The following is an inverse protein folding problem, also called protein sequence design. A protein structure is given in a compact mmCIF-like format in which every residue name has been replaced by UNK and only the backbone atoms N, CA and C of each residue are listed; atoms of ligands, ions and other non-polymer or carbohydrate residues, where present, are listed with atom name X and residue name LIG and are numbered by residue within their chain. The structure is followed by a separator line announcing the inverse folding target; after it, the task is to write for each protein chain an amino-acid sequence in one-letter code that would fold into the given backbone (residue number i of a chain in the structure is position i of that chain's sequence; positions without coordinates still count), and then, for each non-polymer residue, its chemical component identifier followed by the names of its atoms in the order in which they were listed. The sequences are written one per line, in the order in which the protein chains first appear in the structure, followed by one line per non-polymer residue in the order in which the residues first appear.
data_IF_357535096511
#
_entry.id   IF_357535096511
#
_cell.length_a   1.000
_cell.length_b   1.000
_cell.length_c   1.000
_cell.angle_alpha   90.00
_cell.angle_beta   90.00
_cell.angle_gamma   90.00
#
_symmetry.space_group_name_H-M   'P 1'
#
loop_
_entity.id
_entity.type
_entity.pdbx_description
1 polymer ?
#
# COMPACT_ATOMS: atom_id res chain seq x y z
N UNK A 1 12.97 3.13 -5.37
CA UNK A 1 13.74 4.94 -5.89
C UNK A 1 14.70 5.55 -4.85
N UNK A 2 14.21 6.20 -3.85
CA UNK A 2 15.37 7.00 -3.15
C UNK A 2 16.55 5.63 -2.51
N UNK A 3 16.07 4.40 -2.64
CA UNK A 3 17.02 3.18 -1.89
C UNK A 3 18.07 2.77 -3.31
N UNK A 4 17.34 3.02 -4.21
CA UNK A 4 18.01 2.14 -5.69
C UNK A 4 17.65 1.17 -6.23
N UNK A 5 16.77 0.82 -4.64
CA UNK A 5 15.65 -0.77 -5.79
C UNK A 5 14.52 0.00 -6.49
N UNK A 6 14.36 -1.24 -7.42
CA UNK A 6 13.14 -1.44 -8.21
C UNK A 6 11.91 -1.09 -7.69
N UNK A 7 10.71 -0.25 -8.22
CA UNK A 7 9.54 -0.55 -7.72
C UNK A 7 8.80 -1.36 -7.91
N UNK A 8 8.97 -1.94 -9.19
CA UNK A 8 8.41 -3.05 -10.02
C UNK A 8 8.64 -4.66 -9.19
N UNK A 9 9.80 -4.35 -8.50
CA UNK A 9 10.18 -5.97 -7.91
C UNK A 9 9.69 -5.59 -6.11
N UNK A 10 8.37 -5.76 -5.38
CA UNK A 10 7.97 -5.95 -4.54
C UNK A 10 7.72 -7.52 -3.99
N UNK A 11 8.10 -7.40 -2.51
CA UNK A 11 8.43 -6.67 -1.39
C UNK A 11 10.12 -6.75 -0.94
N UNK A 12 10.66 -5.64 -0.76
CA UNK A 12 11.56 -5.37 -0.03
C UNK A 12 11.72 -5.31 1.10
N UNK A 13 13.05 -5.64 2.01
CA UNK A 13 13.09 -6.10 3.44
C UNK A 13 13.36 -4.88 3.94
N UNK A 14 14.32 -3.79 3.15
CA UNK A 14 15.17 -2.70 3.67
C UNK A 14 13.63 -1.39 3.85
N UNK A 15 12.65 -1.96 2.86
CA UNK A 15 11.63 -0.66 2.89
C UNK A 15 10.68 -1.55 4.62
N UNK A 16 10.53 -2.04 5.05
CA UNK A 16 10.08 -2.84 5.58
C UNK A 16 10.43 -2.40 6.85
N UNK A 17 11.95 -2.69 7.28
CA UNK A 17 12.76 -2.07 7.99
C UNK A 17 12.60 -0.77 8.45
N UNK A 18 12.59 0.04 7.59
CA UNK A 18 12.12 1.47 7.72
C UNK A 18 10.83 1.72 8.21
N UNK A 19 9.72 1.06 7.57
CA UNK A 19 8.39 1.43 8.02
C UNK A 19 8.59 1.19 9.78
N UNK A 20 9.25 -0.18 10.14
CA UNK A 20 9.03 -0.56 11.73
C UNK A 20 9.79 0.77 12.90
N UNK A 21 10.87 1.11 11.79
CA UNK A 21 11.74 2.44 12.45
C UNK A 21 10.91 3.94 12.35
N UNK A 22 10.67 4.06 11.48
CA UNK A 22 9.96 4.95 11.11
C UNK A 22 8.33 4.76 12.51
N UNK A 23 8.01 3.77 12.56
CA UNK A 23 6.69 3.51 13.60
C UNK A 23 7.62 4.17 15.24
N UNK A 24 8.25 3.43 15.27
CA UNK A 24 9.11 3.29 16.66
C UNK A 24 9.53 5.25 17.00
N UNK A 25 10.30 6.06 15.72
CA UNK A 25 10.31 7.60 16.18
C UNK A 25 9.59 8.05 16.41
N UNK A 26 7.93 7.71 15.40
CA UNK A 26 6.71 8.14 15.87
C UNK A 26 6.15 8.02 17.04
N UNK A 27 6.39 7.28 17.74
CA UNK A 27 5.91 7.13 19.39
C UNK A 27 6.46 8.29 19.69
N UNK A 28 8.26 8.11 20.30
CA UNK A 28 9.12 8.58 20.85
C UNK A 28 8.96 9.95 20.59
N UNK A 29 8.26 11.05 19.73
CA UNK A 29 8.21 12.06 19.71
C UNK A 29 6.66 12.72 19.26
N UNK A 30 5.79 11.72 19.77
CA UNK A 30 4.16 11.62 20.02
C UNK A 30 4.01 12.09 18.59
N UNK A 31 3.73 11.82 17.37
CA UNK A 31 3.69 11.89 16.02
C UNK A 31 2.87 10.74 15.33
N UNK A 32 2.03 10.91 14.71
CA UNK A 32 1.07 9.85 13.41
C UNK A 32 2.14 9.26 12.62
N UNK A 33 2.55 7.80 12.67
CA UNK A 33 3.00 7.24 11.07
C UNK A 33 1.81 7.12 10.29
N UNK A 34 2.65 7.56 8.92
CA UNK A 34 1.39 7.11 7.84
C UNK A 34 2.14 6.65 6.85
N UNK A 35 1.23 5.50 5.90
CA UNK A 35 1.67 4.90 5.31
C UNK A 35 1.04 4.23 4.28
N UNK A 36 1.72 4.44 2.81
CA UNK A 36 0.50 3.61 1.83
C UNK A 36 0.27 2.22 1.93
N UNK A 37 -0.81 1.95 1.74
CA UNK A 37 -1.34 0.36 1.05
C UNK A 37 -2.24 0.47 -0.67
N UNK A 38 -1.97 -0.74 -1.12
CA UNK A 38 -2.57 -0.50 -2.27
C UNK A 38 -3.39 -2.27 -2.40
N UNK A 39 -4.04 -2.78 -0.99
CA UNK A 39 -4.53 -3.98 -1.38
C UNK A 39 -5.31 -4.20 0.38
N UNK A 40 -6.16 -5.18 -0.16
CA UNK A 40 -6.99 -4.66 1.86
C UNK A 40 -6.48 -5.65 2.73
N UNK A 41 -5.39 -6.58 2.30
CA UNK A 41 -4.57 -6.92 2.98
C UNK A 41 -3.26 -6.56 3.64
N UNK A 42 -2.78 -5.53 2.42
CA UNK A 42 -1.69 -4.47 2.77
C UNK A 42 -2.20 -3.72 3.97
N UNK A 43 -3.51 -3.31 4.15
CA UNK A 43 -4.07 -2.66 5.17
C UNK A 43 -4.01 -3.14 6.32
N UNK A 44 -3.98 -4.56 6.62
CA UNK A 44 -3.95 -4.72 8.11
C UNK A 44 -2.60 -5.07 7.96
N UNK A 45 -1.60 -5.19 7.15
CA UNK A 45 -0.09 -5.38 7.53
C UNK A 45 0.16 -3.82 8.29
N UNK A 46 -0.55 -2.95 7.63
CA UNK A 46 0.12 -1.71 8.02
C UNK A 46 -0.41 -1.48 9.14
N UNK A 47 -1.74 -1.33 9.82
CA UNK A 47 -2.49 -1.40 10.93
C UNK A 47 -1.65 -2.43 12.19
N UNK A 48 -0.89 -3.38 12.00
CA UNK A 48 -0.36 -4.69 12.82
C UNK A 48 0.95 -3.78 13.11
N UNK A 49 1.42 -3.31 11.87
CA UNK A 49 2.82 -2.59 12.31
C UNK A 49 2.49 -1.33 13.19
N UNK A 50 1.64 -0.68 13.37
CA UNK A 50 1.33 0.01 14.17
C UNK A 50 1.49 1.62 13.48
N UNK A 51 0.64 1.95 12.19
CA UNK A 51 0.98 2.91 11.37
C UNK A 51 -1.11 3.37 11.75
N UNK A 52 -0.89 4.79 11.23
CA UNK A 52 -2.65 4.93 12.24
C UNK A 52 -3.21 5.80 10.88
N UNK A 53 -2.25 6.71 10.07
CA UNK A 53 -2.78 6.96 8.89
C UNK A 53 -2.62 5.98 7.49
N UNK A 54 -3.30 5.54 6.82
CA UNK A 54 -3.42 4.81 5.70
C UNK A 54 -4.12 4.90 4.41
N UNK A 55 -3.35 5.82 3.40
CA UNK A 55 -3.30 6.15 2.19
C UNK A 55 -3.70 4.63 1.10
N UNK A 56 -4.87 4.55 1.13
CA UNK A 56 -5.26 3.56 -0.15
C UNK A 56 -5.32 3.61 -1.44
N UNK A 57 -4.11 3.81 -2.18
CA UNK A 57 -3.64 4.77 -3.34
C UNK A 57 -4.61 5.32 -4.03
N UNK A 58 -4.67 6.26 -5.08
CA UNK A 58 -4.95 7.05 -5.41
C UNK A 58 -6.67 7.23 -6.35
N UNK A 59 -7.22 8.01 -6.00
CA UNK A 59 -8.41 7.68 -7.09
C UNK A 59 -8.62 7.08 -8.24
N UNK A 60 -7.67 7.71 -9.01
CA UNK A 60 -7.63 7.08 -10.49
C UNK A 60 -7.11 5.25 -10.75
N UNK A 61 -6.56 4.85 -9.11
CA UNK A 61 -6.44 3.53 -10.00
C UNK A 61 -7.41 2.81 -9.17
N UNK A 62 -8.13 3.18 -8.33
CA UNK A 62 -9.59 2.62 -8.08
C UNK A 62 -10.46 2.84 -9.14
N UNK A 63 -10.53 3.78 -9.96
CA UNK A 63 -11.34 3.85 -11.10
C UNK A 63 -10.97 3.05 -12.04
N UNK A 64 -10.07 3.01 -12.39
CA UNK A 64 -9.13 1.87 -13.40
C UNK A 64 -9.34 0.53 -13.14
N UNK A 65 -8.94 0.13 -11.99
CA UNK A 65 -9.32 -1.26 -11.56
C UNK A 65 -10.57 -1.45 -11.76
N UNK A 66 -11.79 -0.95 -11.46
CA UNK A 66 -12.98 -1.26 -11.47
C UNK A 66 -13.83 -1.22 -12.88
N UNK A 67 -13.41 -0.40 -13.61
CA UNK A 67 -13.39 -0.07 -14.33
C UNK A 67 -12.93 -1.64 -15.72
N UNK A 68 -11.81 -1.68 -15.31
CA UNK A 68 -11.29 -2.72 -16.23
C UNK A 68 -11.64 -4.31 -15.59
N UNK A 69 -12.27 -4.18 -14.16
CA UNK A 69 -13.03 -5.51 -13.84
C UNK A 69 -14.02 -5.71 -14.35
N UNK A 70 -14.70 -4.72 -14.93
CA UNK A 70 -16.48 -4.83 -15.18
C UNK A 70 -16.33 -4.95 -16.71
N UNK A 71 -15.15 -4.97 -17.26
CA UNK A 71 -15.15 -4.95 -18.76
C UNK A 71 -14.63 -6.62 -19.18
N UNK A 72 -13.70 -7.12 -18.07
CA UNK A 72 -13.54 -8.44 -17.92
C UNK A 72 -14.33 -9.27 -17.28
N UNK A 73 -15.20 -8.94 -16.92
CA UNK A 73 -16.46 -9.83 -16.10
C UNK A 73 -17.33 -9.93 -17.55
N UNK A 74 -17.51 -8.56 -18.43
CA UNK A 74 -18.49 -8.90 -19.17
C UNK A 74 -17.80 -9.74 -20.47
N UNK A 75 -17.03 -9.59 -20.53
CA UNK A 75 -15.80 -9.95 -21.80
C UNK A 75 -16.35 -12.08 -21.20
N UNK A 76 -15.73 -12.66 -20.24
CA UNK A 76 -16.18 -14.14 -19.81
C UNK A 76 -17.55 -14.29 -19.88
N UNK A 77 -18.77 -13.42 -20.27
CA UNK A 77 -19.99 -14.15 -19.99
C UNK A 77 -20.45 -13.92 -21.34
N UNK A 78 -19.38 -13.06 -22.40
CA UNK A 78 -19.53 -12.91 -23.87
C UNK A 78 -18.77 -14.36 -24.79
N UNK A 79 -17.88 -14.58 -24.37
CA UNK A 79 -17.13 -15.31 -24.87
C UNK A 79 -18.05 -17.44 -24.07
#
# INVERSE_FOLDING_TARGET
MALGLDPLQLPHKEIDDIVVRMVELSKRFEVVAGAGASSPESIKDRIDQGVKYISYGPDYSLLSAAAKTGVDAFRKLTE
#
